data_IF_818438874882
#
_entry.id   IF_818438874882
#
_cell.length_a   1.000
_cell.length_b   1.000
_cell.length_c   1.000
_cell.angle_alpha   90.00
_cell.angle_beta   90.00
_cell.angle_gamma   90.00
#
_symmetry.space_group_name_H-M   'P 1'
#
loop_
_entity.id
_entity.type
_entity.pdbx_description
1 polymer ?
#
# COMPACT_ATOMS: atom_id res chain seq x y z
N UNK A 1 -23.07 5.35 -2.46
CA UNK A 1 -22.76 4.61 -1.05
C UNK A 1 -21.45 4.59 -1.87
N UNK A 2 -20.87 5.81 -0.91
CA UNK A 2 -19.20 5.13 -1.18
C UNK A 2 -19.00 3.96 -0.26
N UNK A 3 -18.30 2.98 -1.18
CA UNK A 3 -17.84 1.79 -0.31
C UNK A 3 -16.36 2.38 0.02
N UNK A 4 -15.99 2.28 1.46
CA UNK A 4 -15.22 2.43 2.41
C UNK A 4 -14.06 1.71 2.09
N UNK A 5 -13.54 2.34 0.91
CA UNK A 5 -12.02 1.24 0.84
C UNK A 5 -10.98 2.30 1.82
N UNK A 6 -10.24 1.22 2.45
CA UNK A 6 -9.49 1.17 3.24
C UNK A 6 -8.22 1.19 2.69
N UNK A 7 -7.83 0.88 1.28
CA UNK A 7 -6.73 1.63 0.51
C UNK A 7 -7.45 2.10 -0.83
N UNK A 8 -6.86 3.63 -0.97
CA UNK A 8 -7.31 4.62 -2.00
C UNK A 8 -5.70 4.68 -2.85
N UNK A 9 -6.11 5.09 -4.13
CA UNK A 9 -5.20 5.74 -5.12
C UNK A 9 -3.87 6.58 -4.21
N UNK A 10 -4.68 7.16 -3.04
CA UNK A 10 -3.85 8.47 -2.57
C UNK A 10 -3.00 7.77 -1.36
N UNK A 11 -3.32 6.62 -0.77
CA UNK A 11 -2.48 5.82 0.11
C UNK A 11 -1.32 5.04 -1.35
N UNK A 12 -1.42 4.71 -2.20
CA UNK A 12 -0.48 3.80 -3.31
C UNK A 12 0.36 5.37 -3.76
N UNK A 13 -0.11 6.07 -4.39
CA UNK A 13 0.57 7.39 -4.65
C UNK A 13 1.32 7.72 -3.42
N UNK A 14 1.39 7.88 -2.26
CA UNK A 14 1.96 7.98 -1.04
C UNK A 14 2.93 7.30 -0.70
N UNK A 15 3.35 5.73 -0.97
CA UNK A 15 3.95 4.85 -1.50
C UNK A 15 4.78 5.30 -2.45
N UNK A 16 4.56 5.34 -3.03
CA UNK A 16 5.52 5.53 -4.15
C UNK A 16 6.32 6.97 -4.44
N UNK A 17 6.15 7.65 -3.74
CA UNK A 17 6.23 9.28 -3.31
C UNK A 17 7.23 9.25 -2.18
N UNK A 18 7.76 8.13 -1.09
CA UNK A 18 8.08 8.36 0.19
C UNK A 18 9.19 8.22 -0.44
N UNK A 19 10.05 8.57 0.03
CA UNK A 19 11.68 9.20 0.30
C UNK A 19 12.12 7.72 0.72
N UNK A 20 11.73 6.85 1.29
CA UNK A 20 12.31 5.43 1.27
C UNK A 20 12.39 4.58 0.35
N UNK A 21 13.13 3.19 -0.84
CA UNK A 21 13.19 2.74 -1.44
C UNK A 21 12.26 1.48 -0.63
N UNK A 22 12.63 1.52 0.72
CA UNK A 22 11.99 0.05 1.31
C UNK A 22 11.22 0.76 2.34
N UNK A 23 10.28 2.00 1.65
CA UNK A 23 8.88 2.17 2.29
C UNK A 23 7.72 0.81 1.97
N UNK A 24 6.79 0.53 3.09
CA UNK A 24 5.98 -0.58 2.97
C UNK A 24 4.81 -0.26 3.50
N UNK A 25 3.80 -0.47 3.44
CA UNK A 25 2.51 0.19 3.55
C UNK A 25 1.84 -0.99 4.62
N UNK A 26 1.06 -0.75 5.90
CA UNK A 26 0.79 -1.34 7.08
C UNK A 26 -0.92 -0.95 6.90
N UNK A 27 -1.12 -2.04 7.09
CA UNK A 27 -2.50 -1.86 7.29
C UNK A 27 -3.04 -1.76 8.69
N UNK A 28 -2.88 -0.95 10.08
CA UNK A 28 -3.01 -0.62 11.39
C UNK A 28 -4.61 0.11 11.85
N UNK A 29 -5.44 -0.44 12.81
CA UNK A 29 -6.32 0.06 13.50
C UNK A 29 -7.32 0.26 12.08
N UNK A 30 -7.46 0.34 11.22
CA UNK A 30 -8.60 0.71 10.28
C UNK A 30 -8.08 1.48 9.57
N UNK A 31 -6.67 1.83 9.55
CA UNK A 31 -6.06 2.78 8.93
C UNK A 31 -4.92 2.65 7.81
N UNK A 32 -4.53 3.05 6.12
CA UNK A 32 -3.17 2.77 5.46
C UNK A 32 -2.25 3.70 6.47
N UNK A 33 -1.27 3.22 6.87
CA UNK A 33 0.04 3.79 6.77
C UNK A 33 1.18 3.32 6.45
N UNK A 34 1.95 4.52 5.36
CA UNK A 34 3.09 3.79 4.91
C UNK A 34 4.20 4.49 6.07
N UNK A 35 5.15 3.56 6.37
CA UNK A 35 5.81 3.55 6.78
C UNK A 35 7.87 3.00 6.44
N UNK A 36 8.89 3.12 7.04
CA UNK A 36 10.23 2.84 6.04
C UNK A 36 10.07 1.28 7.13
N UNK A 37 10.94 0.35 6.29
CA UNK A 37 11.22 -1.02 6.87
C UNK A 37 11.82 -1.44 7.82
N UNK A 38 12.32 -0.21 7.94
CA UNK A 38 13.05 -0.11 9.13
C UNK A 38 12.10 0.52 10.93
N UNK A 39 10.96 0.83 10.45
CA UNK A 39 10.11 1.24 11.45
C UNK A 39 8.82 0.14 11.61
N UNK A 40 8.87 -1.22 11.04
CA UNK A 40 8.39 -2.30 11.00
C UNK A 40 8.87 -2.79 11.50
N UNK A 41 8.42 -3.17 13.14
CA UNK A 41 8.08 -3.80 14.20
C UNK A 41 7.78 -4.82 13.69
N UNK A 42 8.11 -6.14 14.87
CA UNK A 42 7.39 -7.74 14.57
C UNK A 42 5.95 -7.52 14.67
N UNK A 43 5.52 -6.23 14.76
CA UNK A 43 3.63 -6.35 15.34
C UNK A 43 3.72 -5.84 14.52
N UNK A 44 4.02 -4.84 13.00
CA UNK A 44 3.58 -4.43 12.17
C UNK A 44 3.60 -5.15 11.16
N UNK A 45 4.52 -6.58 11.41
CA UNK A 45 5.22 -7.43 10.39
C UNK A 45 3.60 -8.61 9.71
N UNK A 46 2.58 -8.54 10.35
CA UNK A 46 1.70 -9.38 10.16
C UNK A 46 1.03 -8.33 9.47
N UNK A 47 0.88 -7.05 9.48
CA UNK A 47 -0.05 -5.94 8.76
C UNK A 47 0.60 -5.27 7.79
N UNK A 48 1.84 -6.18 7.20
CA UNK A 48 2.61 -5.95 5.80
C UNK A 48 1.35 -6.08 4.90
N UNK A 49 0.90 -4.45 4.22
CA UNK A 49 0.24 -4.69 3.12
C UNK A 49 0.91 -5.48 1.31
N UNK A 50 2.06 -4.14 1.36
CA UNK A 50 3.05 -4.45 0.33
C UNK A 50 4.20 -3.10 0.60
N UNK A 51 5.57 -3.94 0.15
CA UNK A 51 6.55 -2.70 -0.28
C UNK A 51 6.54 -2.32 -1.39
N UNK A 52 7.35 -0.91 -1.69
CA UNK A 52 7.39 0.08 -2.32
C UNK A 52 8.09 -0.54 -3.62
N UNK A 53 9.36 -0.92 -3.11
CA UNK A 53 9.91 -2.33 -4.06
C UNK A 53 9.15 -3.27 -4.72
N UNK A 54 8.74 -3.68 -4.23
CA UNK A 54 7.36 -5.20 -4.70
C UNK A 54 6.14 -4.10 -5.58
N UNK A 55 5.81 -3.03 -5.36
CA UNK A 55 4.74 -2.10 -6.37
C UNK A 55 5.43 -2.01 -7.39
N UNK A 56 6.55 -1.08 -7.26
CA UNK A 56 7.28 -0.51 -8.64
C UNK A 56 7.94 -1.47 -9.42
N UNK A 57 8.12 -3.10 -8.68
CA UNK A 57 8.88 -4.68 -9.42
C UNK A 57 7.30 -4.39 -10.52
N UNK A 58 6.35 -3.85 -10.33
CA UNK A 58 5.18 -4.33 -10.98
C UNK A 58 5.01 -2.85 -12.20
N UNK A 59 5.01 -2.21 -11.28
CA UNK A 59 4.88 -1.11 -12.81
C UNK A 59 5.84 -1.28 -13.62
N UNK A 60 5.50 -0.50 -14.87
CA UNK A 60 6.73 -0.59 -15.88
C UNK A 60 6.94 1.04 -15.37
N UNK A 61 8.56 0.59 -16.08
CA UNK A 61 9.11 1.75 -16.03
C UNK A 61 9.48 3.21 -15.88
N UNK A 62 7.62 3.44 -16.68
CA UNK A 62 7.16 4.76 -17.22
C UNK A 62 6.72 5.10 -16.24
N UNK A 63 6.11 6.64 -15.80
CA UNK A 63 5.08 7.34 -14.71
C UNK A 63 3.93 6.21 -14.17
N UNK A 64 3.70 5.79 -13.74
CA UNK A 64 1.81 4.89 -13.15
C UNK A 64 1.30 5.97 -13.72
N UNK A 65 0.14 5.21 -14.51
CA UNK A 65 -1.12 6.19 -14.80
C UNK A 65 -1.84 6.21 -13.67
N UNK A 66 -3.01 7.20 -13.50
CA UNK A 66 -4.06 7.26 -12.45
C UNK A 66 -4.93 5.78 -12.67
N UNK A 67 -5.34 5.36 -13.39
CA UNK A 67 -5.53 4.05 -13.72
C UNK A 67 -4.91 2.65 -13.03
N UNK A 68 -4.04 2.59 -12.86
CA UNK A 68 -3.22 1.81 -12.50
C UNK A 68 -3.13 2.09 -11.11
N UNK A 69 -2.66 2.94 -10.46
CA UNK A 69 -3.06 3.47 -9.06
C UNK A 69 -4.04 3.04 -8.34
N UNK A 70 -5.36 3.28 -9.59
CA UNK A 70 -6.71 2.35 -8.95
C UNK A 70 -6.64 0.90 -8.92
N UNK A 71 -6.38 0.40 -9.86
CA UNK A 71 -6.30 -1.16 -10.22
C UNK A 71 -5.44 -1.44 -8.56
N UNK A 72 -4.43 -1.02 -8.87
CA UNK A 72 -3.45 -1.43 -7.23
C UNK A 72 -4.22 -1.20 -6.20
N UNK A 73 -5.09 0.23 -5.86
CA UNK A 73 -5.50 0.27 -4.77
C UNK A 73 -6.43 -0.86 -4.10
N UNK A 74 -7.44 -1.02 -5.50
CA UNK A 74 -8.69 -1.86 -4.98
C UNK A 74 -8.02 -3.52 -5.21
N UNK A 75 -6.46 -3.98 -5.62
CA UNK A 75 -5.76 -5.14 -4.89
C UNK A 75 -5.74 -5.21 -3.52
N UNK A 76 -4.29 -3.64 -2.99
CA UNK A 76 -4.68 -4.21 -1.99
C UNK A 76 -5.18 -3.86 -0.95
N UNK A 77 -6.46 -3.04 -1.43
CA UNK A 77 -7.36 -3.36 -0.44
C UNK A 77 -8.60 -4.51 -0.29
N UNK A 78 -8.48 -5.53 -1.67
CA UNK A 78 -8.67 -6.87 -1.25
C UNK A 78 -8.04 -7.58 -0.40
N UNK A 79 -6.95 -7.24 -0.59
CA UNK A 79 -5.63 -8.13 0.63
C UNK A 79 -6.09 -7.78 1.95
N UNK A 80 -6.21 -5.96 2.03
CA UNK A 80 -6.40 -5.77 3.77
C UNK A 80 -7.91 -6.79 4.23
N UNK A 81 -8.43 -6.43 3.38
CA UNK A 81 -10.04 -6.93 3.99
C UNK A 81 -10.02 -8.56 4.08
N UNK A 82 -8.96 -9.54 3.20
CA UNK A 82 -8.63 -10.72 3.42
C UNK A 82 -8.46 -10.85 4.87
N UNK A 83 -7.00 -9.90 5.27
CA UNK A 83 -6.33 -10.19 6.72
C UNK A 83 -7.09 -9.84 7.70
N UNK A 84 -8.40 -8.47 7.31
CA UNK A 84 -9.41 -8.42 8.88
C UNK A 84 -10.49 -9.44 8.51
N UNK A 85 -10.54 -10.57 7.96
CA UNK A 85 -11.99 -11.57 8.10
C UNK A 85 -11.41 -12.40 9.48
#
# INVERSE_FOLDING_TARGET
MSAMTLIDRECVRQLLNSQHPDATLVFVLGDCVVLPAAEVDDAHKGLVIARRDEVMAQLPDDAPTDQMLDDLAVRLDNIVRDLGA
#
